data_IF_395633683526
#
_entry.id   IF_395633683526
#
_cell.length_a   1.000
_cell.length_b   1.000
_cell.length_c   1.000
_cell.angle_alpha   90.00
_cell.angle_beta   90.00
_cell.angle_gamma   90.00
#
_symmetry.space_group_name_H-M   'P 1'
#
loop_
_entity.id
_entity.type
_entity.pdbx_description
1 polymer ?
#
# COMPACT_ATOMS: atom_id res chain seq x y z
N UNK A 1 -69.37 10.77 43.09
CA UNK A 1 -68.83 9.04 43.09
C UNK A 1 -67.44 8.93 42.16
N UNK A 2 -66.27 9.70 42.31
CA UNK A 2 -65.55 9.61 41.53
C UNK A 2 -63.92 8.72 42.37
N UNK A 3 -64.25 7.87 40.97
CA UNK A 3 -62.98 6.60 41.55
C UNK A 3 -61.96 6.78 40.99
N UNK A 4 -60.59 7.62 41.68
CA UNK A 4 -58.87 8.06 40.83
C UNK A 4 -58.62 6.53 40.01
N UNK A 5 -57.93 6.30 39.08
CA UNK A 5 -57.64 5.11 38.85
C UNK A 5 -55.80 5.81 38.85
N UNK A 6 -55.36 4.99 40.64
CA UNK A 6 -53.84 5.49 40.94
C UNK A 6 -53.38 4.78 39.89
N UNK A 7 -52.38 5.55 38.71
CA UNK A 7 -51.50 5.10 38.29
C UNK A 7 -50.30 4.50 38.95
N UNK A 8 -50.19 3.16 39.03
CA UNK A 8 -49.27 2.33 39.19
C UNK A 8 -47.80 2.81 38.19
N UNK A 9 -47.15 4.07 38.92
CA UNK A 9 -46.04 4.13 38.27
C UNK A 9 -44.97 2.86 38.51
N UNK A 10 -44.64 2.01 37.60
CA UNK A 10 -43.79 0.98 37.74
C UNK A 10 -42.37 1.08 38.16
N UNK A 11 -42.07 1.10 38.94
CA UNK A 11 -40.81 1.39 39.74
C UNK A 11 -39.84 0.47 38.67
N UNK A 12 -39.13 0.83 38.04
CA UNK A 12 -38.14 0.04 37.23
C UNK A 12 -37.17 -0.37 38.49
N UNK A 13 -37.35 -1.37 38.35
CA UNK A 13 -36.12 -2.29 38.90
C UNK A 13 -35.63 -2.90 38.73
N UNK A 14 -34.00 -2.57 38.41
CA UNK A 14 -33.05 -2.67 38.05
C UNK A 14 -32.26 -3.89 38.95
N UNK A 15 -32.19 -5.28 38.00
CA UNK A 15 -32.51 -6.30 38.49
C UNK A 15 -30.79 -6.91 37.41
N UNK A 16 -29.28 -6.34 38.48
CA UNK A 16 -28.10 -6.93 37.06
C UNK A 16 -27.89 -8.54 37.17
N UNK A 17 -28.17 -8.97 35.72
CA UNK A 17 -27.71 -10.50 35.69
C UNK A 17 -26.67 -10.91 35.79
N UNK A 18 -26.02 -11.67 37.06
CA UNK A 18 -25.04 -11.36 37.70
C UNK A 18 -24.01 -12.28 35.69
N UNK A 19 -24.66 -13.10 34.88
CA UNK A 19 -24.10 -13.94 34.11
C UNK A 19 -23.30 -12.72 33.06
N UNK A 20 -24.62 -11.49 32.51
CA UNK A 20 -24.42 -10.44 31.45
C UNK A 20 -22.91 -9.47 32.35
N UNK A 21 -22.91 -8.98 33.68
CA UNK A 21 -22.24 -8.86 34.35
C UNK A 21 -20.87 -9.64 34.08
N UNK A 22 -20.69 -10.77 34.21
CA UNK A 22 -19.06 -11.44 34.48
C UNK A 22 -19.01 -11.12 32.41
N UNK A 23 -19.44 -10.89 31.70
CA UNK A 23 -19.90 -11.08 30.48
C UNK A 23 -19.29 -9.62 30.14
N UNK A 24 -19.61 -9.14 30.45
CA UNK A 24 -19.11 -7.32 30.09
C UNK A 24 -18.17 -7.32 30.85
N UNK A 25 -17.36 -7.26 31.94
CA UNK A 25 -16.02 -7.82 33.04
C UNK A 25 -14.97 -7.97 32.27
N UNK A 26 -15.22 -9.55 31.13
CA UNK A 26 -14.51 -9.75 30.57
C UNK A 26 -14.54 -9.35 29.07
N UNK A 27 -15.66 -8.80 28.74
CA UNK A 27 -15.51 -8.22 26.87
C UNK A 27 -15.21 -6.53 27.14
N UNK A 28 -15.52 -5.77 28.41
CA UNK A 28 -14.93 -4.69 28.36
C UNK A 28 -13.31 -4.27 27.63
N UNK A 29 -12.51 -5.17 28.94
CA UNK A 29 -11.02 -4.92 28.52
C UNK A 29 -10.43 -5.25 26.99
N UNK A 30 -11.10 -6.68 26.77
CA UNK A 30 -10.79 -6.85 25.66
C UNK A 30 -11.18 -6.15 24.82
N UNK A 31 -12.79 -5.39 24.19
CA UNK A 31 -12.42 -4.60 23.36
C UNK A 31 -12.09 -3.11 23.53
N UNK A 32 -11.36 -2.34 24.65
CA UNK A 32 -10.66 -1.43 25.06
C UNK A 32 -9.06 -1.68 24.59
N UNK A 33 -9.06 -2.72 25.19
CA UNK A 33 -7.30 -3.63 24.27
C UNK A 33 -7.16 -3.24 22.56
N UNK A 34 -8.27 -4.25 22.11
CA UNK A 34 -8.34 -4.28 20.43
C UNK A 34 -8.72 -2.58 20.04
N UNK A 35 -9.17 -1.61 20.44
CA UNK A 35 -9.34 -0.23 20.36
C UNK A 35 -7.82 -0.13 20.35
N UNK A 36 -7.31 0.55 21.44
CA UNK A 36 -5.82 0.80 21.46
C UNK A 36 -5.06 0.09 20.53
N UNK A 37 -5.38 -1.41 20.23
CA UNK A 37 -4.23 -2.31 19.08
C UNK A 37 -4.67 -1.40 17.80
N UNK A 38 -6.18 -1.28 17.31
CA UNK A 38 -6.40 -0.76 16.19
C UNK A 38 -6.05 1.15 16.02
N UNK A 39 -5.69 1.90 17.11
CA UNK A 39 -5.39 3.38 17.10
C UNK A 39 -3.68 3.07 16.88
N UNK A 40 -2.90 2.61 17.34
CA UNK A 40 -1.69 1.99 17.19
C UNK A 40 -1.02 1.79 15.48
N UNK A 41 -2.15 0.77 15.08
CA UNK A 41 -1.88 0.34 13.56
C UNK A 41 -2.65 1.82 12.52
N UNK A 42 -3.57 2.20 13.17
CA UNK A 42 -3.27 3.85 12.44
C UNK A 42 -2.36 4.53 12.71
N UNK A 43 -1.61 4.77 13.17
CA UNK A 43 -0.74 5.92 13.49
C UNK A 43 0.40 5.06 12.81
N UNK A 44 1.12 4.39 12.85
CA UNK A 44 1.97 3.34 12.17
C UNK A 44 1.34 3.25 10.70
N UNK A 45 0.35 3.72 10.30
CA UNK A 45 0.02 3.94 8.32
C UNK A 45 -0.01 5.17 7.96
N UNK A 46 -0.34 6.17 9.11
CA UNK A 46 -0.17 7.69 8.89
C UNK A 46 1.69 8.22 9.14
N UNK A 47 2.22 7.53 9.99
CA UNK A 47 3.98 7.44 9.47
C UNK A 47 4.09 6.81 8.26
N UNK A 48 3.88 6.19 7.51
CA UNK A 48 4.68 5.57 6.54
C UNK A 48 4.12 6.47 5.23
N UNK A 49 2.95 6.92 5.26
CA UNK A 49 2.09 7.64 4.69
C UNK A 49 2.54 9.64 4.69
N UNK A 50 3.10 9.43 5.74
CA UNK A 50 3.62 10.91 5.90
C UNK A 50 5.45 10.96 5.76
N UNK A 51 5.82 10.01 5.77
CA UNK A 51 7.13 9.79 4.78
C UNK A 51 7.08 9.66 3.11
N UNK A 52 6.05 8.67 3.15
CA UNK A 52 5.53 8.59 1.04
C UNK A 52 5.85 10.10 0.78
N UNK A 53 4.72 11.24 1.06
CA UNK A 53 4.54 12.26 1.10
C UNK A 53 5.61 13.11 0.90
N UNK A 54 6.58 12.98 1.87
CA UNK A 54 7.79 13.87 2.60
C UNK A 54 8.59 13.22 1.27
N UNK A 55 9.45 12.43 1.14
CA UNK A 55 9.73 11.54 -0.39
C UNK A 55 9.53 12.12 -1.50
N UNK A 56 8.63 11.73 -1.66
CA UNK A 56 8.00 12.18 -3.02
C UNK A 56 8.28 13.40 -3.02
N UNK A 57 8.12 14.76 -2.87
CA UNK A 57 8.21 15.86 -2.80
C UNK A 57 9.77 16.38 -2.39
N UNK A 58 10.82 15.57 -1.93
CA UNK A 58 12.32 15.74 -2.13
C UNK A 58 13.05 15.66 -3.23
N UNK A 59 14.15 16.71 -3.53
CA UNK A 59 14.38 17.01 -4.41
C UNK A 59 15.10 15.29 -5.22
N UNK A 60 15.20 15.29 -6.48
CA UNK A 60 15.47 14.16 -7.05
C UNK A 60 17.25 13.68 -6.44
N UNK A 61 17.06 12.31 -5.63
CA UNK A 61 18.67 11.98 -5.83
C UNK A 61 19.21 11.66 -7.11
N UNK A 62 20.52 11.88 -7.51
CA UNK A 62 21.35 11.68 -8.30
C UNK A 62 21.98 10.57 -8.11
N UNK A 63 22.00 9.08 -8.53
CA UNK A 63 22.31 8.13 -7.97
C UNK A 63 23.68 7.99 -8.90
N UNK A 64 24.78 7.67 -8.29
CA UNK A 64 26.12 6.96 -9.47
C UNK A 64 26.64 5.88 -8.85
N UNK A 65 26.26 5.17 -7.81
CA UNK A 65 26.49 4.58 -6.86
C UNK A 65 25.26 3.96 -6.12
N UNK A 66 25.07 2.70 -5.84
CA UNK A 66 23.89 2.26 -5.35
C UNK A 66 24.24 1.49 -4.03
N UNK A 67 25.83 1.57 -3.86
CA UNK A 67 26.13 1.64 -2.36
C UNK A 67 25.88 2.67 -1.50
N UNK A 68 25.81 3.83 -1.79
CA UNK A 68 25.67 5.07 -1.45
C UNK A 68 24.74 5.00 -1.20
N UNK A 69 23.05 5.03 -1.94
CA UNK A 69 22.01 5.21 -1.95
C UNK A 69 21.41 5.16 -0.76
N UNK A 70 21.95 5.34 0.27
CA UNK A 70 20.78 5.24 1.69
C UNK A 70 19.46 6.02 1.36
N UNK A 71 18.46 5.19 2.13
CA UNK A 71 16.83 6.11 1.98
C UNK A 71 16.32 6.43 0.75
N UNK A 72 16.33 5.37 -0.31
CA UNK A 72 15.64 6.25 -1.59
C UNK A 72 13.84 6.16 -1.46
N UNK A 73 13.96 5.25 -0.75
CA UNK A 73 12.12 4.77 -0.74
C UNK A 73 11.45 5.73 -0.88
N UNK A 74 10.29 5.59 -2.13
CA UNK A 74 9.70 6.70 -2.35
C UNK A 74 10.08 7.36 -2.84
N UNK A 75 11.50 8.34 -3.07
CA UNK A 75 11.92 9.29 -3.49
C UNK A 75 12.68 9.29 -4.98
N UNK A 76 11.94 10.47 -5.64
CA UNK A 76 12.41 10.85 -6.92
C UNK A 76 13.83 10.30 -6.96
N UNK A 77 14.39 9.67 -8.05
CA UNK A 77 15.75 9.61 -8.55
C UNK A 77 16.41 9.87 -10.06
N UNK A 78 16.89 10.15 -10.53
CA UNK A 78 17.71 10.46 -11.40
C UNK A 78 19.42 9.39 -11.90
N UNK A 79 18.85 8.08 -12.38
CA UNK A 79 19.99 7.39 -13.31
C UNK A 79 20.04 7.67 -14.80
N UNK A 80 21.78 7.51 -14.96
CA UNK A 80 21.68 7.69 -16.09
C UNK A 80 22.38 6.39 -16.59
N UNK A 81 22.25 5.67 -17.90
CA UNK A 81 22.46 4.55 -17.60
C UNK A 81 21.98 3.99 -18.84
N UNK A 82 22.66 2.60 -19.29
CA UNK A 82 22.41 1.35 -20.85
C UNK A 82 20.87 0.95 -20.34
N UNK A 83 20.11 1.03 -21.05
CA UNK A 83 18.76 -0.14 -21.14
C UNK A 83 19.30 -1.62 -21.57
N UNK A 84 19.12 -2.97 -21.13
CA UNK A 84 18.74 -3.90 -21.45
C UNK A 84 17.61 -4.76 -22.45
N UNK A 85 17.40 -4.37 -23.58
CA UNK A 85 16.12 -4.56 -24.06
C UNK A 85 16.16 -6.29 -24.36
N UNK A 86 17.56 -7.04 -23.99
CA UNK A 86 16.91 -8.16 -24.69
C UNK A 86 16.70 -8.88 -23.45
N UNK A 87 17.01 -8.27 -22.49
CA UNK A 87 16.67 -8.94 -20.76
C UNK A 87 15.29 -8.08 -20.19
N UNK A 88 13.94 -8.23 -21.23
CA UNK A 88 13.02 -7.72 -21.02
C UNK A 88 12.21 -8.57 -19.32
N UNK A 89 11.38 -8.48 -18.38
CA UNK A 89 10.43 -9.18 -17.68
C UNK A 89 9.71 -8.64 -17.92
N UNK A 90 8.28 -9.51 -18.01
CA UNK A 90 7.07 -9.23 -18.05
C UNK A 90 6.08 -9.67 -16.85
N UNK A 91 6.00 -8.80 -16.09
CA UNK A 91 4.98 -9.50 -15.12
C UNK A 91 3.32 -9.22 -15.27
N UNK A 92 2.91 -10.56 -15.28
CA UNK A 92 1.69 -11.16 -15.74
C UNK A 92 0.25 -10.51 -14.91
N UNK A 93 -1.00 -10.57 -14.92
CA UNK A 93 -1.69 -10.06 -14.08
C UNK A 93 -1.66 -9.07 -13.77
N UNK A 94 -1.39 -7.95 -14.37
CA UNK A 94 -1.51 -6.21 -14.38
C UNK A 94 -3.01 -6.07 -14.88
N UNK A 95 -4.27 -5.96 -13.50
CA UNK A 95 -4.76 -4.45 -14.37
C UNK A 95 -4.84 -3.39 -14.19
N UNK A 96 -4.78 -2.66 -15.67
CA UNK A 96 -5.02 -1.14 -14.85
C UNK A 96 -6.11 -0.95 -15.92
N UNK A 97 -7.61 -0.02 -15.55
CA UNK A 97 -8.67 0.38 -16.13
C UNK A 97 -9.64 -0.87 -16.47
N UNK A 98 -9.44 -1.82 -15.60
CA UNK A 98 -10.37 -2.83 -15.80
C UNK A 98 -9.60 -4.12 -16.63
N UNK A 99 -8.56 -3.66 -17.58
CA UNK A 99 -7.89 -4.21 -18.80
C UNK A 99 -6.68 -5.01 -18.23
N UNK A 100 -7.06 -6.12 -18.29
CA UNK A 100 -5.31 -7.12 -18.17
C UNK A 100 -4.28 -6.88 -19.16
N UNK A 101 -3.10 -7.03 -18.35
CA UNK A 101 -1.80 -6.64 -19.24
C UNK A 101 -0.62 -7.26 -18.38
N UNK A 102 0.31 -6.37 -18.82
CA UNK A 102 1.49 -6.56 -18.12
C UNK A 102 2.58 -5.28 -17.46
N UNK A 103 3.18 -5.49 -16.76
CA UNK A 103 4.08 -4.22 -15.91
C UNK A 103 5.38 -5.28 -16.75
N UNK A 104 6.12 -3.92 -17.46
CA UNK A 104 7.58 -4.22 -18.34
C UNK A 104 8.61 -4.23 -17.42
N UNK A 105 9.57 -5.11 -17.00
CA UNK A 105 10.64 -4.56 -16.54
C UNK A 105 11.77 -4.67 -17.13
N UNK A 106 13.07 -4.00 -17.47
CA UNK A 106 13.67 -3.61 -17.61
C UNK A 106 15.25 -3.87 -17.18
N UNK A 107 16.49 -4.33 -17.24
CA UNK A 107 17.37 -4.01 -16.70
C UNK A 107 18.81 -2.70 -17.15
N UNK A 108 18.45 -1.75 -16.18
CA UNK A 108 19.53 -0.58 -16.00
C UNK A 108 20.80 -0.92 -16.21
N UNK A 109 22.08 -0.43 -16.86
CA UNK A 109 23.26 -0.50 -16.25
C UNK A 109 23.21 0.92 -15.69
N UNK A 110 24.07 1.16 -14.96
CA UNK A 110 24.14 2.35 -14.45
C UNK A 110 25.69 2.75 -15.17
N UNK A 111 25.72 3.87 -15.39
CA UNK A 111 27.20 4.89 -16.40
C UNK A 111 28.38 4.73 -15.23
N UNK A 112 29.45 4.46 -15.75
CA UNK A 112 30.74 4.68 -14.77
C UNK A 112 30.61 3.41 -13.70
N UNK A 113 29.60 2.60 -13.72
CA UNK A 113 29.28 1.04 -12.88
C UNK A 113 28.92 0.20 -13.55
N UNK A 114 29.61 -0.74 -12.67
CA UNK A 114 29.08 -2.54 -13.09
C UNK A 114 27.40 -2.49 -12.04
N UNK A 115 26.83 -2.17 -12.30
CA UNK A 115 26.00 -1.85 -11.02
C UNK A 115 24.98 -2.02 -11.81
N UNK A 116 23.48 -2.84 -11.78
CA UNK A 116 22.29 -2.93 -12.42
C UNK A 116 20.95 -2.68 -11.83
N UNK A 117 20.22 -2.24 -12.30
CA UNK A 117 19.10 -1.99 -11.52
C UNK A 117 17.74 -2.51 -11.93
N UNK A 118 16.82 -2.98 -12.20
CA UNK A 118 15.14 -3.33 -12.42
C UNK A 118 14.55 -2.25 -12.36
N UNK A 119 14.22 -1.45 -13.91
CA UNK A 119 13.54 -0.60 -13.88
C UNK A 119 12.17 -1.07 -14.26
N UNK A 120 11.20 -0.46 -13.87
CA UNK A 120 9.56 -0.62 -14.11
C UNK A 120 9.64 0.57 -15.32
N UNK A 121 9.15 -0.36 -16.29
CA UNK A 121 9.19 1.11 -17.75
C UNK A 121 7.24 1.69 -17.56
N UNK A 122 6.36 0.75 -16.81
CA UNK A 122 5.43 0.81 -17.22
C UNK A 122 4.42 -0.46 -17.52
N UNK A 123 3.37 -0.13 -18.19
CA UNK A 123 2.56 -0.62 -18.35
C UNK A 123 1.60 -1.12 -19.20
N UNK A 124 1.81 -2.37 -20.27
CA UNK A 124 1.44 -2.89 -21.30
C UNK A 124 -0.09 -3.45 -21.52
N UNK A 125 -1.04 -3.22 -22.51
CA UNK A 125 -2.29 -4.39 -22.57
C UNK A 125 -2.09 -5.61 -23.09
N UNK A 126 -2.49 -6.68 -22.57
CA UNK A 126 -2.78 -8.02 -23.08
C UNK A 126 -3.19 -8.45 -23.84
N UNK A 127 -2.95 -8.96 -25.02
CA UNK A 127 -3.63 -9.57 -26.33
C UNK A 127 -4.60 -10.02 -26.14
N UNK A 128 -5.63 -10.16 -26.98
CA UNK A 128 -6.87 -10.96 -27.12
C UNK A 128 -6.61 -12.61 -27.00
N UNK A 129 -5.48 -12.75 -27.57
CA UNK A 129 -4.75 -13.59 -27.84
C UNK A 129 -3.33 -13.69 -26.23
N UNK A 130 -3.69 -14.59 -25.76
CA UNK A 130 -2.84 -15.04 -24.54
C UNK A 130 -1.33 -15.80 -24.91
N UNK A 131 -1.41 -16.58 -26.16
CA UNK A 131 -0.06 -16.62 -27.50
C UNK A 131 0.55 -15.51 -28.13
N UNK A 132 -0.18 -14.56 -27.86
CA UNK A 132 1.14 -13.73 -28.84
C UNK A 132 1.36 -12.62 -27.92
N UNK A 133 2.62 -12.51 -27.67
CA UNK A 133 3.10 -11.47 -26.39
C UNK A 133 3.26 -9.97 -26.43
N UNK A 134 2.98 -8.70 -26.04
CA UNK A 134 2.69 -7.98 -26.12
C UNK A 134 3.90 -7.17 -27.04
N UNK A 135 3.83 -6.07 -27.95
CA UNK A 135 5.30 -5.93 -28.41
C UNK A 135 5.35 -4.33 -27.80
N UNK A 136 6.49 -4.74 -27.21
CA UNK A 136 7.38 -2.95 -26.00
C UNK A 136 7.92 -2.18 -27.01
N UNK A 137 8.32 -1.14 -27.35
CA UNK A 137 8.91 -0.50 -28.10
C UNK A 137 10.22 -0.51 -27.30
N UNK A 138 11.26 0.03 -28.32
CA UNK A 138 12.69 0.17 -27.84
C UNK A 138 12.89 1.48 -27.41
N UNK A 139 12.80 1.79 -26.12
CA UNK A 139 13.14 3.35 -26.30
C UNK A 139 15.03 2.91 -26.05
N UNK A 140 15.61 3.69 -27.25
CA UNK A 140 17.16 3.86 -27.22
C UNK A 140 17.71 2.99 -26.46
N UNK A 141 19.62 3.05 -26.60
CA UNK A 141 20.26 2.48 -25.56
C UNK A 141 20.65 3.20 -23.96
N UNK A 142 20.71 4.41 -23.96
CA UNK A 142 21.20 5.24 -23.38
C UNK A 142 19.87 6.30 -22.81
N UNK A 143 20.02 6.72 -21.53
CA UNK A 143 18.66 6.91 -21.07
C UNK A 143 19.01 7.59 -19.56
N UNK A 144 18.29 8.54 -19.24
CA UNK A 144 18.59 9.44 -18.13
C UNK A 144 17.29 9.48 -17.17
#
# INVERSE_FOLDING_TARGET
MTSDPQAKADKFSWQPNAKILLFTLLMFPLLVALGYWQLDRAQEKRQILAEFVSNQQAAPAQITDLNSAENLQYRPAVLTGKLDAKRRLLLDNRVRDGRPGYEVFELLTIDDSAQKILVNRGWVAASLDRRVWPQVDDIGDEVT
#
